data_IF_247715789817
#
_entry.id   IF_247715789817
#
_cell.length_a   1.000
_cell.length_b   1.000
_cell.length_c   1.000
_cell.angle_alpha   90.00
_cell.angle_beta   90.00
_cell.angle_gamma   90.00
#
_symmetry.space_group_name_H-M   'P 1'
#
loop_
_entity.id
_entity.type
_entity.pdbx_description
1 polymer ?
#
# COMPACT_ATOMS: atom_id res chain seq x y z
N UNK A 1 -3.33 6.93 -10.39
CA UNK A 1 -3.09 7.73 -10.09
C UNK A 1 -3.78 8.07 -9.04
N UNK A 2 -3.77 8.90 -7.85
CA UNK A 2 -4.96 8.86 -6.90
C UNK A 2 -5.31 10.21 -7.35
N UNK A 3 -6.80 10.33 -7.24
CA UNK A 3 -7.80 10.59 -7.61
C UNK A 3 -8.96 10.76 -6.62
N UNK A 4 -9.23 12.08 -5.25
CA UNK A 4 -10.15 12.21 -4.15
C UNK A 4 -11.08 13.05 -4.90
N UNK A 5 -12.72 12.99 -5.45
CA UNK A 5 -13.54 14.68 -5.36
C UNK A 5 -14.23 14.42 -4.35
N UNK A 6 -14.13 16.11 -3.83
CA UNK A 6 -14.93 16.34 -2.82
C UNK A 6 -16.10 15.83 -3.32
N UNK A 7 -17.15 15.93 -2.21
CA UNK A 7 -18.71 15.77 -1.75
C UNK A 7 -19.21 17.49 -1.04
N UNK A 8 -20.85 17.51 -1.85
CA UNK A 8 -21.11 18.22 -1.34
C UNK A 8 -21.02 18.68 0.29
N UNK A 9 -21.18 17.61 1.10
CA UNK A 9 -21.34 17.55 2.77
C UNK A 9 -20.08 17.83 3.55
N UNK A 10 -18.95 17.48 2.85
CA UNK A 10 -17.50 16.84 3.27
C UNK A 10 -17.13 18.64 3.44
N UNK A 11 -16.32 18.88 5.08
CA UNK A 11 -15.12 19.23 5.65
C UNK A 11 -13.90 19.26 4.70
N UNK A 12 -13.06 20.70 4.41
CA UNK A 12 -11.50 20.03 3.99
C UNK A 12 -10.53 19.25 4.66
N UNK A 13 -11.11 19.63 6.09
CA UNK A 13 -10.06 18.65 6.35
C UNK A 13 -10.40 16.71 6.46
N UNK A 14 -12.30 16.69 6.55
CA UNK A 14 -12.53 15.09 5.90
C UNK A 14 -12.07 14.77 4.45
N UNK A 15 -11.72 15.58 3.70
CA UNK A 15 -11.38 15.65 2.09
C UNK A 15 -9.91 15.50 1.96
N UNK A 16 -9.11 16.18 3.12
CA UNK A 16 -7.67 15.99 3.05
C UNK A 16 -7.28 14.45 3.82
N UNK A 17 -8.22 14.38 5.05
CA UNK A 17 -8.00 12.71 5.60
C UNK A 17 -8.48 11.14 4.60
N UNK A 18 -9.21 11.50 3.57
CA UNK A 18 -9.64 10.61 2.73
C UNK A 18 -8.33 10.68 2.07
N UNK A 19 -7.84 11.97 1.17
CA UNK A 19 -6.95 11.95 0.22
C UNK A 19 -5.69 10.99 1.49
N UNK A 20 -5.22 11.26 2.13
CA UNK A 20 -3.80 10.56 2.82
C UNK A 20 -4.12 9.10 2.92
N UNK A 21 -5.89 8.66 3.36
CA UNK A 21 -5.77 7.55 3.64
C UNK A 21 -5.71 6.87 2.11
N UNK A 22 -6.53 7.41 0.74
CA UNK A 22 -5.98 6.94 -0.38
C UNK A 22 -4.52 6.45 -0.82
N UNK A 23 -3.55 7.70 -0.65
CA UNK A 23 -2.09 7.72 -1.00
C UNK A 23 -1.61 6.42 -0.33
N UNK A 24 -2.40 6.52 1.30
CA UNK A 24 -1.91 5.14 2.31
C UNK A 24 -2.39 4.17 1.22
N UNK A 25 -3.21 3.40 0.81
CA UNK A 25 -3.62 2.63 -0.08
C UNK A 25 -2.82 2.28 -0.92
N UNK A 26 -2.58 3.14 -2.25
CA UNK A 26 -1.93 2.88 -2.97
C UNK A 26 -0.59 2.72 -2.75
N UNK A 27 -0.01 2.66 -1.46
CA UNK A 27 1.39 2.39 -1.15
C UNK A 27 2.22 3.53 -1.78
N UNK A 28 2.01 5.05 -2.12
CA UNK A 28 2.28 6.11 -3.03
C UNK A 28 3.44 6.17 -2.01
N UNK A 29 3.51 6.37 -0.50
CA UNK A 29 4.51 6.91 0.59
C UNK A 29 5.14 5.68 0.45
N UNK A 30 5.32 4.29 0.69
CA UNK A 30 5.97 3.32 0.21
C UNK A 30 6.82 3.37 -0.63
N UNK A 31 6.20 3.48 -1.98
CA UNK A 31 7.15 3.65 -3.19
C UNK A 31 8.06 4.57 -2.92
N UNK A 32 7.88 5.95 -2.54
CA UNK A 32 8.74 7.11 -2.56
C UNK A 32 9.84 6.36 -1.90
N UNK A 33 9.53 5.83 -0.70
CA UNK A 33 10.93 5.50 0.37
C UNK A 33 11.43 4.49 -0.51
N UNK A 34 10.91 3.29 -1.09
CA UNK A 34 11.87 2.56 -1.69
C UNK A 34 13.04 3.48 -2.99
N UNK A 35 12.41 4.54 -3.64
CA UNK A 35 13.04 4.66 -5.08
C UNK A 35 13.48 6.24 -4.23
N UNK A 36 14.22 6.51 -3.36
CA UNK A 36 14.40 7.69 -2.75
C UNK A 36 15.86 7.16 -2.54
N UNK A 37 16.93 6.09 -2.57
CA UNK A 37 17.86 5.76 -2.64
C UNK A 37 18.22 4.40 -3.78
N UNK A 38 19.40 4.13 -4.06
CA UNK A 38 19.68 3.59 -5.07
C UNK A 38 20.15 2.04 -4.37
N UNK A 39 18.93 0.66 -4.59
CA UNK A 39 19.42 -0.20 -4.29
C UNK A 39 19.53 -1.75 -5.57
N UNK A 40 20.46 -1.99 -5.06
CA UNK A 40 21.48 -3.32 -5.73
C UNK A 40 20.49 -4.02 -6.74
N UNK A 41 20.32 -4.54 -7.80
CA UNK A 41 19.71 -4.85 -8.79
C UNK A 41 19.48 -6.43 -7.72
N UNK A 42 20.33 -6.93 -7.28
CA UNK A 42 20.58 -8.40 -6.27
C UNK A 42 19.44 -8.19 -5.00
N UNK A 43 19.70 -6.84 -4.24
CA UNK A 43 18.72 -6.42 -3.10
C UNK A 43 17.73 -6.36 -3.36
N UNK A 44 17.02 -5.57 -4.58
CA UNK A 44 16.00 -5.17 -5.47
C UNK A 44 14.78 -6.90 -5.51
N UNK A 45 15.91 -7.72 -6.16
CA UNK A 45 15.23 -9.24 -6.25
C UNK A 45 15.04 -9.84 -5.31
N UNK A 46 15.80 -9.86 -4.35
CA UNK A 46 15.79 -10.63 -3.07
C UNK A 46 14.27 -9.73 -2.17
N UNK A 47 14.10 -8.92 -2.15
CA UNK A 47 13.05 -8.31 -1.40
C UNK A 47 11.71 -8.49 -2.27
N UNK A 48 11.80 -8.51 -3.51
CA UNK A 48 10.35 -8.85 -4.38
C UNK A 48 10.11 -10.22 -3.86
N UNK A 49 11.38 -11.25 -3.95
CA UNK A 49 10.98 -12.51 -3.46
C UNK A 49 9.98 -12.79 -1.92
N UNK A 50 10.69 -12.02 -1.13
CA UNK A 50 10.02 -11.72 0.41
C UNK A 50 8.87 -11.78 0.26
N UNK A 51 8.59 -10.31 -0.33
CA UNK A 51 7.44 -9.63 -0.28
C UNK A 51 6.31 -10.55 -0.88
N UNK A 52 6.99 -11.03 -1.78
CA UNK A 52 5.76 -12.45 -2.71
C UNK A 52 5.17 -13.34 -1.70
N UNK A 53 6.68 -13.89 -0.72
CA UNK A 53 6.33 -15.18 -0.34
C UNK A 53 5.39 -14.87 1.08
N UNK A 54 5.51 -13.28 1.38
CA UNK A 54 4.95 -12.77 2.24
C UNK A 54 3.00 -12.36 2.20
N UNK A 55 2.96 -12.08 0.90
CA UNK A 55 1.66 -12.39 0.09
C UNK A 55 1.00 -13.36 0.75
N UNK A 56 1.64 -14.73 -0.16
CA UNK A 56 1.12 -16.03 -0.02
C UNK A 56 0.61 -16.02 0.71
N UNK A 57 1.80 -15.97 2.26
CA UNK A 57 1.49 -16.58 3.49
C UNK A 57 0.20 -16.38 4.45
N UNK A 58 0.05 -14.85 3.75
CA UNK A 58 -1.24 -13.71 4.67
C UNK A 58 -2.46 -14.40 4.00
N UNK A 59 -2.32 -14.89 2.51
CA UNK A 59 -3.39 -15.14 1.65
C UNK A 59 -3.70 -16.63 2.21
N UNK A 60 -3.00 -17.58 2.80
CA UNK A 60 -3.08 -18.61 3.14
C UNK A 60 -3.70 -18.22 4.58
N UNK A 61 -2.98 -17.91 5.44
CA UNK A 61 -3.58 -17.51 6.99
C UNK A 61 -5.03 -16.81 6.76
N UNK A 62 -5.79 -15.70 6.10
CA UNK A 62 -6.97 -15.98 5.86
C UNK A 62 -7.72 -16.44 5.03
N UNK A 63 -7.34 -17.48 4.11
CA UNK A 63 -8.19 -18.45 4.20
C UNK A 63 -8.31 -19.64 5.10
N UNK A 64 -7.37 -20.02 5.78
CA UNK A 64 -7.70 -20.87 6.72
C UNK A 64 -8.91 -20.07 8.21
N UNK A 65 -8.50 -19.24 8.60
CA UNK A 65 -9.48 -18.04 9.64
C UNK A 65 -10.85 -17.61 8.82
N UNK A 66 -11.30 -17.84 7.94
CA UNK A 66 -12.36 -17.58 7.51
C UNK A 66 -13.69 -17.97 7.18
N UNK A 67 -12.99 -19.46 7.91
CA UNK A 67 -14.17 -21.14 7.72
C UNK A 67 -14.18 -21.02 9.38
N UNK A 68 -14.96 -20.40 10.16
CA UNK A 68 -16.32 -20.13 10.63
C UNK A 68 -17.27 -19.33 10.06
#
# INVERSE_FOLDING_TARGET
>A
MVKVKARGSESLDQLLKRFKKACEKEGLTRELKRVAFYEKPSVIRSRKTRQSLKRKMQATIMNKTGGL
#
